data_IF_856714772086
#
_entry.id   IF_856714772086
#
_cell.length_a   1.000
_cell.length_b   1.000
_cell.length_c   1.000
_cell.angle_alpha   90.00
_cell.angle_beta   90.00
_cell.angle_gamma   90.00
#
_symmetry.space_group_name_H-M   'P 1'
#
loop_
_entity.id
_entity.type
_entity.pdbx_description
1 polymer ?
#
# COMPACT_ATOMS: atom_id res chain seq x y z
N UNK A 1 8.11 -2.14 12.60
CA UNK A 1 8.61 -1.31 11.43
C UNK A 1 8.38 -1.67 9.41
N UNK A 2 9.15 -1.93 9.68
CA UNK A 2 9.26 -1.99 8.11
C UNK A 2 9.73 -3.94 7.46
N UNK A 3 9.38 -4.86 9.54
CA UNK A 3 9.56 -6.01 9.35
C UNK A 3 8.94 -6.73 8.67
N UNK A 4 7.82 -6.89 8.38
CA UNK A 4 6.46 -7.53 7.22
C UNK A 4 6.76 -7.19 5.78
N UNK A 5 7.71 -6.47 5.06
CA UNK A 5 7.50 -5.41 3.70
C UNK A 5 9.07 -5.63 3.21
N UNK A 6 9.07 -6.27 2.13
CA UNK A 6 10.08 -5.66 1.15
C UNK A 6 9.93 -4.41 0.58
N UNK A 7 11.15 -3.79 0.71
CA UNK A 7 11.54 -2.48 -0.15
C UNK A 7 11.93 -2.95 -1.51
N UNK A 8 11.57 -3.21 -2.15
CA UNK A 8 11.75 -2.92 -3.97
C UNK A 8 12.64 -2.11 -3.77
N UNK A 9 11.99 -0.56 -3.87
CA UNK A 9 13.08 0.70 -4.14
C UNK A 9 12.69 1.41 -2.80
N UNK A 10 14.27 2.22 -2.74
CA UNK A 10 14.01 3.40 -1.78
C UNK A 10 14.85 4.63 -2.30
N UNK A 11 14.24 5.09 -2.65
CA UNK A 11 15.16 6.08 -4.00
C UNK A 11 14.95 7.59 -3.21
N UNK A 12 15.92 8.71 -2.48
CA UNK A 12 16.34 9.85 -2.31
C UNK A 12 16.18 9.33 -0.46
N UNK A 13 16.09 10.05 0.15
CA UNK A 13 16.06 9.69 1.38
C UNK A 13 15.36 8.72 1.67
N UNK A 14 14.76 7.64 1.43
CA UNK A 14 14.05 6.53 1.61
C UNK A 14 12.97 6.47 2.30
N UNK A 15 11.91 5.43 2.63
CA UNK A 15 11.05 5.40 3.27
C UNK A 15 10.93 5.47 4.69
N UNK A 16 10.27 6.12 5.06
CA UNK A 16 10.24 6.67 6.75
C UNK A 16 9.02 5.86 7.06
N UNK A 17 9.20 6.49 8.23
CA UNK A 17 7.74 5.94 9.56
C UNK A 17 7.59 7.46 10.23
N UNK A 18 6.42 7.77 10.24
CA UNK A 18 5.64 9.07 10.63
C UNK A 18 4.69 8.71 11.86
N UNK A 19 4.54 9.81 12.31
CA UNK A 19 3.13 10.05 13.69
C UNK A 19 2.19 10.95 12.79
N UNK A 20 0.68 10.45 13.10
CA UNK A 20 -0.12 11.39 12.77
C UNK A 20 -0.66 12.23 13.51
N UNK A 21 -1.11 13.48 13.34
CA UNK A 21 -0.98 13.93 12.70
C UNK A 21 0.68 14.25 11.25
N UNK A 22 0.71 14.27 10.03
CA UNK A 22 2.15 14.32 9.98
C UNK A 22 2.33 15.89 9.75
N UNK A 23 3.32 16.75 9.19
CA UNK A 23 3.92 17.75 8.92
C UNK A 23 3.21 18.27 7.83
N UNK A 24 1.81 18.92 7.51
CA UNK A 24 1.32 19.22 6.37
C UNK A 24 0.12 18.67 5.98
N UNK A 25 0.13 17.97 6.96
CA UNK A 25 -0.90 16.47 6.83
C UNK A 25 -2.32 16.57 7.38
N UNK A 26 -3.29 15.83 7.48
CA UNK A 26 -4.32 15.59 8.16
C UNK A 26 -4.63 14.42 9.02
N UNK A 27 -5.28 14.25 9.82
CA UNK A 27 -5.81 13.07 10.54
C UNK A 27 -6.64 12.45 9.75
N UNK A 28 -6.23 10.92 9.35
CA UNK A 28 -6.70 9.77 8.87
C UNK A 28 -8.37 9.51 9.89
N UNK A 29 -9.60 9.00 8.87
CA UNK A 29 -10.60 8.49 9.83
C UNK A 29 -10.88 7.68 10.67
N UNK A 30 -9.27 7.31 10.88
CA UNK A 30 -9.44 5.95 11.78
C UNK A 30 -8.79 5.98 13.01
N UNK A 31 -9.16 6.24 14.27
CA UNK A 31 -8.41 6.44 15.45
C UNK A 31 -7.73 5.31 15.91
N UNK A 32 -7.43 4.22 15.53
CA UNK A 32 -6.48 3.17 16.24
C UNK A 32 -4.84 3.98 15.18
N UNK A 33 -5.26 4.22 13.94
CA UNK A 33 -4.05 4.75 13.16
C UNK A 33 -3.35 5.85 13.60
N UNK A 34 -1.86 5.46 13.64
CA UNK A 34 -1.04 6.73 14.66
C UNK A 34 -0.06 6.71 13.67
N UNK A 35 0.60 5.93 12.66
CA UNK A 35 1.67 6.03 12.12
C UNK A 35 1.07 5.72 10.34
N UNK A 36 1.77 6.61 9.50
CA UNK A 36 2.26 6.30 8.47
C UNK A 36 3.60 5.76 7.67
N UNK A 37 3.39 5.11 6.82
CA UNK A 37 4.40 5.44 6.01
C UNK A 37 5.24 6.53 5.17
N UNK A 38 6.21 7.38 4.30
CA UNK A 38 6.28 8.31 3.41
C UNK A 38 7.28 7.90 2.71
N UNK A 39 6.81 8.08 1.47
CA UNK A 39 8.00 8.34 0.53
C UNK A 39 8.90 9.59 0.86
N UNK A 40 10.26 9.40 0.29
CA UNK A 40 11.12 10.24 -0.65
C UNK A 40 10.96 11.12 -1.79
N UNK A 41 11.27 11.93 -2.20
CA UNK A 41 11.57 12.65 -3.29
C UNK A 41 11.56 12.27 -4.75
N UNK A 42 12.17 10.34 -4.50
CA UNK A 42 12.13 9.61 -5.71
C UNK A 42 11.64 8.27 -5.59
N UNK A 43 11.44 7.57 -6.50
CA UNK A 43 10.52 6.56 -6.66
C UNK A 43 10.74 5.44 -4.90
N UNK A 44 9.78 5.05 -4.75
CA UNK A 44 9.92 4.43 -3.19
C UNK A 44 9.09 3.25 -3.61
N UNK A 45 9.00 1.79 -3.15
CA UNK A 45 8.41 0.42 -3.73
C UNK A 45 8.25 0.01 -2.54
N UNK A 46 7.31 -0.47 -2.19
CA UNK A 46 7.48 -1.95 -0.60
C UNK A 46 6.23 -2.79 -1.40
N UNK A 47 6.99 -3.61 -0.94
CA UNK A 47 5.46 -5.21 -1.26
C UNK A 47 5.57 -5.86 0.08
N UNK A 48 4.62 -7.07 -0.14
CA UNK A 48 4.18 -8.05 1.14
C UNK A 48 3.65 -8.86 0.50
N UNK A 49 4.20 -10.70 0.69
CA UNK A 49 3.75 -11.93 -0.01
C UNK A 49 3.07 -12.28 0.70
N UNK A 50 1.53 -12.14 0.67
CA UNK A 50 0.79 -13.32 2.10
C UNK A 50 0.56 -14.59 0.85
N UNK A 51 0.85 -15.64 2.40
CA UNK A 51 0.53 -16.85 1.91
C UNK A 51 -0.60 -17.16 2.65
N UNK A 52 -1.86 -17.56 1.69
CA UNK A 52 -3.00 -17.03 2.52
C UNK A 52 -3.46 -18.52 2.98
N UNK A 53 -2.56 -19.87 2.84
CA UNK A 53 -2.44 -21.55 3.45
C UNK A 53 -2.08 -20.76 5.10
N UNK A 54 -1.03 -19.94 5.08
CA UNK A 54 -0.83 -19.95 7.02
C UNK A 54 -1.86 -18.88 8.09
N UNK A 55 -3.20 -18.64 6.91
CA UNK A 55 -3.75 -17.71 7.40
C UNK A 55 -5.09 -18.40 7.23
N UNK A 56 -5.64 -19.94 6.92
CA UNK A 56 -6.13 -20.87 7.26
C UNK A 56 -6.78 -21.38 6.31
N UNK A 57 -6.36 -20.50 5.07
CA UNK A 57 -6.96 -20.78 3.52
C UNK A 57 -7.00 -21.95 3.22
N UNK A 58 -7.35 -22.77 3.32
CA UNK A 58 -7.25 -24.06 2.39
C UNK A 58 -6.95 -24.04 1.04
N UNK A 59 -6.10 -24.94 0.50
CA UNK A 59 -6.18 -24.52 -1.41
C UNK A 59 -8.00 -25.51 -1.73
N UNK A 60 -8.71 -26.30 -1.19
CA UNK A 60 -10.25 -26.50 -1.15
C UNK A 60 -10.92 -25.38 -1.10
N UNK A 61 -11.04 -24.86 0.02
CA UNK A 61 -11.14 -23.51 -0.52
C UNK A 61 -11.38 -22.36 -0.98
N UNK A 62 -9.95 -22.45 -1.42
CA UNK A 62 -9.75 -21.04 -2.59
C UNK A 62 -10.47 -21.72 -3.63
N UNK A 63 -10.37 -23.26 -4.05
CA UNK A 63 -10.23 -23.61 -5.40
C UNK A 63 -11.83 -24.04 -5.93
N UNK A 64 -13.04 -24.00 -5.02
CA UNK A 64 -14.18 -24.31 -4.74
C UNK A 64 -14.90 -23.70 -4.79
N UNK A 65 -14.63 -22.80 -3.46
CA UNK A 65 -15.89 -21.39 -3.07
C UNK A 65 -15.27 -20.05 -3.41
N UNK A 66 -13.82 -19.96 -3.73
CA UNK A 66 -13.23 -18.78 -4.19
C UNK A 66 -13.80 -17.70 -3.77
N UNK A 67 -13.53 -17.43 -2.13
CA UNK A 67 -14.18 -16.19 -1.17
C UNK A 67 -13.67 -15.20 -2.24
N UNK A 68 -14.18 -14.01 -1.55
CA UNK A 68 -13.82 -12.33 -2.40
C UNK A 68 -12.86 -12.17 -1.61
N UNK A 69 -11.37 -11.64 -2.34
CA UNK A 69 -9.98 -11.55 -1.42
C UNK A 69 -10.38 -9.76 -1.82
N UNK A 70 -10.61 -8.85 -0.88
CA UNK A 70 -11.25 -7.64 -0.63
C UNK A 70 -9.43 -6.64 -0.19
N UNK A 71 -8.97 -5.86 -0.92
CA UNK A 71 -7.72 -5.43 -0.28
C UNK A 71 -8.21 -3.51 -0.69
N UNK A 72 -7.90 -3.20 0.11
CA UNK A 72 -7.65 -1.29 0.99
C UNK A 72 -6.64 -1.20 1.38
N UNK A 73 -6.25 -0.07 0.62
CA UNK A 73 -5.10 0.61 0.75
C UNK A 73 -5.45 2.22 1.51
N UNK A 74 -4.98 3.34 2.13
CA UNK A 74 -4.84 4.67 1.98
C UNK A 74 -3.29 4.82 1.53
N UNK A 75 -3.99 6.41 1.14
CA UNK A 75 -2.99 7.17 0.80
C UNK A 75 -3.39 9.22 0.73
N UNK A 76 -2.38 9.62 0.80
CA UNK A 76 -2.83 11.12 1.09
C UNK A 76 -1.23 11.62 0.71
N UNK A 77 -0.89 12.89 -0.32
CA UNK A 77 -0.29 13.63 -0.61
C UNK A 77 0.07 15.03 0.81
N UNK A 78 1.53 15.45 0.61
CA UNK A 78 1.51 16.74 1.61
C UNK A 78 1.22 18.04 1.14
N UNK A 79 0.62 18.86 1.57
CA UNK A 79 0.32 20.07 1.12
C UNK A 79 1.07 20.44 -0.01
N UNK A 80 2.48 20.23 0.13
CA UNK A 80 3.81 21.45 0.05
C UNK A 80 4.43 20.61 -1.07
N UNK A 81 3.74 19.41 -1.41
CA UNK A 81 4.62 18.40 -2.95
C UNK A 81 3.65 17.73 -3.11
N UNK A 82 3.77 17.83 -4.69
CA UNK A 82 2.91 16.92 -5.13
C UNK A 82 3.95 15.39 -5.62
N UNK A 83 2.85 14.05 -5.61
CA UNK A 83 3.15 12.73 -5.56
C UNK A 83 2.15 12.12 -6.98
N UNK A 84 2.57 10.64 -7.02
CA UNK A 84 2.34 9.94 -7.78
C UNK A 84 2.27 8.34 -6.90
N UNK A 85 0.78 8.61 -7.06
CA UNK A 85 0.88 6.69 -6.07
C UNK A 85 0.45 5.75 -6.78
N UNK A 86 0.81 4.62 -6.55
CA UNK A 86 0.87 3.46 -7.47
C UNK A 86 0.68 2.54 -6.45
N UNK A 87 -0.70 1.49 -6.76
CA UNK A 87 -1.10 0.35 -6.40
C UNK A 87 -1.16 -0.41 -7.02
N UNK A 88 -0.39 -1.85 -6.55
CA UNK A 88 -0.67 -2.89 -7.69
C UNK A 88 -0.68 -4.54 -6.26
N UNK A 89 -1.70 -5.13 -6.93
CA UNK A 89 -1.95 -6.36 -6.24
C UNK A 89 -2.33 -7.65 -7.25
N UNK A 90 -1.60 -8.51 -7.12
CA UNK A 90 -1.67 -9.73 -7.75
C UNK A 90 -1.88 -11.27 -7.00
N UNK A 91 -2.90 -11.82 -7.31
CA UNK A 91 -3.22 -13.60 -7.36
C UNK A 91 -2.51 -14.10 -7.53
N UNK A 92 -2.04 -14.75 -6.85
CA UNK A 92 -0.63 -15.83 -7.80
C UNK A 92 -0.77 -17.51 -7.21
N UNK A 93 -0.32 -17.98 -7.95
CA UNK A 93 -0.72 -19.85 -8.14
C UNK A 93 0.74 -20.13 -6.95
N UNK A 94 0.67 -21.52 -6.66
CA UNK A 94 1.35 -22.02 -5.99
C UNK A 94 2.95 -21.51 -6.10
N UNK A 95 2.90 -22.09 -8.35
CA UNK A 95 4.05 -21.64 -8.58
C UNK A 95 4.22 -20.37 -9.01
N UNK A 96 3.76 -19.26 -8.12
CA UNK A 96 4.00 -17.89 -8.54
C UNK A 96 3.71 -17.53 -10.34
N UNK A 97 2.93 -17.89 -10.54
CA UNK A 97 1.67 -17.55 -12.08
C UNK A 97 1.11 -16.17 -11.65
N UNK A 98 0.85 -15.30 -12.00
CA UNK A 98 -0.13 -14.62 -11.88
C UNK A 98 -1.60 -15.11 -12.37
N UNK A 99 -2.71 -15.23 -11.57
CA UNK A 99 -3.75 -15.90 -12.34
C UNK A 99 -4.85 -14.66 -12.56
N UNK A 100 -4.84 -13.41 -11.60
CA UNK A 100 -5.24 -12.22 -11.45
C UNK A 100 -4.62 -11.44 -11.20
N UNK A 101 -4.67 -9.86 -11.50
CA UNK A 101 -4.23 -8.48 -11.23
C UNK A 101 -4.53 -7.67 -11.22
N UNK A 102 -4.69 -6.75 -10.07
CA UNK A 102 -5.38 -5.63 -10.13
C UNK A 102 -4.09 -4.25 -10.41
N UNK A 103 -4.42 -3.28 -10.99
CA UNK A 103 -3.32 -2.25 -11.10
C UNK A 103 -4.44 -1.07 -11.59
N UNK A 104 -4.62 -0.31 -10.46
CA UNK A 104 -5.65 1.05 -10.61
C UNK A 104 -4.65 1.75 -11.26
N UNK A 105 -5.45 2.65 -12.41
CA UNK A 105 -4.72 4.04 -12.58
C UNK A 105 -3.99 4.99 -11.73
N UNK A 106 -2.64 5.07 -12.51
CA UNK A 106 -1.92 6.22 -11.46
C UNK A 106 -2.71 7.41 -10.76
N UNK A 107 -2.62 7.63 -9.83
CA UNK A 107 -3.10 8.73 -9.36
C UNK A 107 -1.49 9.74 -8.76
N UNK A 108 -2.11 10.76 -9.87
CA UNK A 108 -1.11 12.13 -9.65
C UNK A 108 -1.80 12.81 -8.95
N UNK A 109 -0.92 13.28 -7.87
CA UNK A 109 -2.06 14.70 -6.81
C UNK A 109 -0.64 15.81 -6.52
N UNK A 110 -1.39 16.62 -7.43
CA UNK A 110 -0.08 18.23 -7.49
C UNK A 110 -0.15 18.75 -5.99
N UNK A 111 0.65 19.33 -6.06
CA UNK A 111 1.02 20.32 -4.99
C UNK A 111 0.01 21.10 -4.98
N UNK A 112 0.05 22.03 -3.54
CA UNK A 112 -0.95 22.31 -2.68
C UNK A 112 -2.76 21.55 -2.92
N UNK A 113 -2.24 20.48 -2.61
CA UNK A 113 -3.41 19.43 -2.58
C UNK A 113 -4.12 19.67 -1.14
N UNK A 114 -5.48 18.90 -0.80
CA UNK A 114 -6.38 18.97 -0.17
C UNK A 114 -5.75 18.11 1.08
N UNK A 115 -4.29 17.56 0.79
CA UNK A 115 -3.80 16.70 2.36
C UNK A 115 -4.71 15.62 2.70
N UNK A 116 -6.17 15.19 2.08
CA UNK A 116 -6.96 14.20 2.04
C UNK A 116 -6.87 12.64 2.26
N UNK A 117 -6.74 12.10 3.20
CA UNK A 117 -6.97 10.27 2.94
C UNK A 117 -7.80 10.24 1.94
N UNK A 118 -7.63 9.00 1.19
CA UNK A 118 -8.17 8.53 0.02
C UNK A 118 -7.96 6.80 0.21
#
# INVERSE_FOLDING_TARGET
>A
GFDAWVKKCDGGNGWKIEQLPGDHGRNIPLPHVQKYFVTSYESCMKHQMITLRDHGYSDQLMDEVRPDIVVSDWYAARFDCGCQYQLCVRLLSKDYIVLQEFLPELVVIEQWSDTEWR
#
